data_IF_373311845898
#
_entry.id   IF_373311845898
#
_cell.length_a   1.000
_cell.length_b   1.000
_cell.length_c   1.000
_cell.angle_alpha   90.00
_cell.angle_beta   90.00
_cell.angle_gamma   90.00
#
_symmetry.space_group_name_H-M   'P 1'
#
loop_
_entity.id
_entity.type
_entity.pdbx_description
1 polymer ?
#
# COMPACT_ATOMS: atom_id res chain seq x y z
N UNK A 1 -0.73 3.39 8.73
CA UNK A 1 -0.37 1.98 8.41
C UNK A 1 -1.01 2.35 6.48
N UNK A 2 -2.01 3.04 5.97
CA UNK A 2 -1.69 3.07 4.50
C UNK A 2 -0.82 3.54 4.40
N UNK A 3 -0.23 4.96 4.42
CA UNK A 3 0.96 5.49 4.19
C UNK A 3 2.49 4.61 3.77
N UNK A 4 2.47 3.73 5.62
CA UNK A 4 3.64 3.21 5.49
C UNK A 4 3.33 1.88 4.73
N UNK A 5 2.39 1.21 4.73
CA UNK A 5 2.37 0.04 3.34
C UNK A 5 3.06 0.49 2.03
N UNK A 6 2.39 1.65 1.53
CA UNK A 6 2.76 2.92 0.22
C UNK A 6 4.49 2.66 0.38
N UNK A 7 4.81 3.19 1.43
CA UNK A 7 6.27 3.29 1.79
C UNK A 7 7.37 2.05 1.54
N UNK A 8 6.65 0.72 2.17
CA UNK A 8 7.14 -0.68 2.34
C UNK A 8 6.92 -0.83 0.54
N UNK A 9 5.99 -0.87 0.18
CA UNK A 9 6.58 -1.40 -1.57
C UNK A 9 6.87 -0.47 -2.09
N UNK A 10 7.40 0.71 -1.82
CA UNK A 10 8.64 1.61 -2.16
C UNK A 10 9.53 0.93 -2.31
N UNK A 11 9.94 0.97 -0.75
CA UNK A 11 11.30 0.26 -0.34
C UNK A 11 11.46 -1.39 -0.95
N UNK A 12 10.39 -2.13 -0.56
CA UNK A 12 10.63 -3.35 -1.26
C UNK A 12 10.59 -3.61 -2.63
N UNK A 13 10.28 -2.39 -3.82
CA UNK A 13 10.45 -2.50 -5.36
C UNK A 13 11.85 -2.30 -5.47
N UNK A 14 12.33 -1.07 -4.94
CA UNK A 14 13.88 -0.97 -5.02
C UNK A 14 15.04 -2.01 -4.55
N UNK A 15 14.83 -2.67 -3.63
CA UNK A 15 15.79 -3.44 -2.96
C UNK A 15 15.64 -4.99 -4.20
N UNK A 16 14.66 -5.12 -4.30
CA UNK A 16 14.26 -6.28 -5.46
C UNK A 16 14.52 -6.14 -6.90
N UNK A 17 14.55 -4.69 -7.43
CA UNK A 17 15.13 -4.24 -8.39
C UNK A 17 17.06 -4.31 -7.90
N UNK A 18 17.14 -3.78 -7.66
CA UNK A 18 19.06 -3.91 -6.90
C UNK A 18 19.27 -4.91 -6.73
N UNK A 19 18.34 -6.04 -6.27
CA UNK A 19 19.11 -7.95 -5.90
C UNK A 19 18.50 -8.49 -7.51
N UNK A 20 17.82 -7.68 -8.43
CA UNK A 20 17.70 -8.57 -9.68
C UNK A 20 19.07 -8.21 -10.38
N UNK A 21 19.38 -6.73 -10.42
CA UNK A 21 20.30 -6.42 -11.06
C UNK A 21 21.98 -7.59 -10.50
N UNK A 22 21.84 -7.73 -9.73
CA UNK A 22 22.84 -8.57 -8.93
C UNK A 22 22.73 -10.40 -9.23
N UNK A 23 21.54 -10.50 -9.44
CA UNK A 23 21.23 -12.13 -10.02
C UNK A 23 21.79 -11.86 -11.55
N UNK A 24 21.69 -11.25 -12.00
CA UNK A 24 22.02 -11.21 -13.68
C UNK A 24 23.57 -11.73 -13.83
N UNK A 25 24.20 -11.51 -12.87
CA UNK A 25 25.69 -12.43 -12.70
C UNK A 25 25.55 -13.16 -12.06
N UNK A 26 24.62 -13.26 -10.80
CA UNK A 26 24.94 -14.47 -9.50
C UNK A 26 24.06 -15.51 -9.99
N UNK A 27 22.64 -15.05 -10.69
CA UNK A 27 21.59 -16.13 -10.85
C UNK A 27 21.06 -15.80 -12.27
N UNK A 28 21.61 -15.88 -12.94
CA UNK A 28 20.70 -15.17 -14.22
C UNK A 28 19.45 -16.13 -14.79
N UNK A 29 19.26 -17.16 -14.65
CA UNK A 29 17.83 -17.43 -14.88
C UNK A 29 16.74 -16.99 -13.63
N UNK A 30 17.09 -17.08 -13.11
CA UNK A 30 16.34 -16.27 -11.95
C UNK A 30 15.97 -14.66 -11.86
N UNK A 31 17.04 -14.08 -12.41
CA UNK A 31 16.86 -12.77 -12.61
C UNK A 31 16.21 -12.17 -13.89
N UNK A 32 16.16 -13.18 -15.06
CA UNK A 32 15.20 -13.33 -15.81
C UNK A 32 13.29 -13.67 -15.99
N UNK A 33 12.84 -14.42 -14.73
CA UNK A 33 11.71 -14.25 -14.27
C UNK A 33 11.32 -13.66 -13.18
N UNK A 34 9.84 -13.18 -13.45
CA UNK A 34 8.71 -12.79 -12.63
C UNK A 34 8.80 -13.27 -11.50
N UNK A 35 9.42 -12.27 -10.29
CA UNK A 35 9.47 -12.34 -8.90
C UNK A 35 8.18 -11.99 -8.06
N UNK A 36 7.05 -13.01 -8.30
CA UNK A 36 5.43 -12.55 -7.41
C UNK A 36 5.08 -13.54 -5.87
N UNK A 37 4.65 -12.61 -4.93
CA UNK A 37 4.37 -13.17 -4.00
C UNK A 37 3.42 -13.83 -3.96
N UNK A 38 3.82 -14.72 -3.17
CA UNK A 38 2.44 -16.30 -2.43
C UNK A 38 1.55 -15.45 -1.90
N UNK A 39 0.63 -16.69 -1.46
CA UNK A 39 -1.03 -15.78 -0.61
C UNK A 39 -0.27 -15.31 0.69
N UNK A 40 1.03 -15.68 1.10
CA UNK A 40 1.47 -14.91 2.34
C UNK A 40 1.97 -13.89 2.20
N UNK A 41 1.98 -12.90 1.15
CA UNK A 41 2.62 -11.69 1.32
C UNK A 41 3.97 -11.91 1.18
N UNK A 42 5.33 -13.28 1.06
CA UNK A 42 6.12 -13.65 0.97
C UNK A 42 6.60 -13.76 -0.64
N UNK A 43 8.17 -13.47 -1.04
CA UNK A 43 8.68 -13.74 -2.44
C UNK A 43 9.34 -15.28 -2.44
N UNK A 44 8.84 -16.13 -3.04
CA UNK A 44 9.45 -17.50 -2.91
C UNK A 44 11.25 -17.54 -2.75
N UNK A 45 11.39 -16.86 -4.40
CA UNK A 45 12.99 -16.98 -4.55
C UNK A 45 13.86 -16.00 -3.28
N UNK A 46 13.12 -14.99 -3.26
CA UNK A 46 14.29 -14.36 -1.57
C UNK A 46 13.83 -15.62 -0.33
N UNK A 47 12.54 -15.87 -0.49
CA UNK A 47 13.18 -17.00 1.18
C UNK A 47 13.87 -18.57 0.98
N UNK A 48 14.13 -18.27 -0.48
CA UNK A 48 14.63 -19.19 -0.81
C UNK A 48 16.44 -19.08 -0.59
N UNK A 49 16.77 -17.70 -1.39
CA UNK A 49 17.68 -16.62 -0.97
C UNK A 49 18.32 -17.06 0.29
N UNK A 50 17.54 -16.85 1.27
CA UNK A 50 17.80 -16.71 2.60
C UNK A 50 17.90 -18.16 3.50
N UNK A 51 17.44 -18.86 2.70
CA UNK A 51 17.82 -20.69 3.56
C UNK A 51 15.80 -20.86 4.10
N UNK A 52 15.10 -19.81 4.20
CA UNK A 52 13.69 -19.96 4.82
C UNK A 52 12.57 -21.18 3.91
N UNK A 53 13.36 -21.54 2.78
CA UNK A 53 13.00 -22.23 2.12
C UNK A 53 13.16 -23.32 0.95
N UNK A 54 13.54 -24.19 0.98
CA UNK A 54 14.67 -25.33 0.49
C UNK A 54 13.62 -26.56 -0.35
N UNK A 55 12.72 -25.31 -1.35
CA UNK A 55 12.57 -26.43 -2.32
C UNK A 55 12.90 -26.62 -3.62
N UNK A 56 13.55 -28.40 -3.43
CA UNK A 56 14.55 -29.26 -4.29
C UNK A 56 14.63 -29.00 -5.44
N UNK A 57 13.28 -27.83 -6.03
CA UNK A 57 13.40 -28.01 -7.53
C UNK A 57 14.10 -26.26 -7.72
N UNK A 58 14.47 -25.61 -6.83
CA UNK A 58 14.94 -23.92 -6.82
C UNK A 58 16.43 -24.64 -6.94
N UNK A 59 16.86 -25.69 -5.45
CA UNK A 59 17.96 -25.93 -5.48
C UNK A 59 18.69 -26.67 -6.25
N UNK A 60 18.31 -27.50 -7.21
CA UNK A 60 18.27 -28.12 -8.66
C UNK A 60 18.78 -26.80 -9.72
N UNK A 61 17.73 -26.01 -9.55
CA UNK A 61 18.06 -24.76 -10.34
C UNK A 61 19.26 -24.20 -10.39
N UNK A 62 19.29 -23.65 -9.67
CA UNK A 62 20.55 -22.91 -9.03
C UNK A 62 21.33 -23.81 -9.23
N UNK A 63 22.15 -24.99 -8.58
CA UNK A 63 23.10 -25.93 -9.23
C UNK A 63 23.67 -25.99 -10.49
N UNK A 64 22.16 -25.65 -11.07
CA UNK A 64 22.29 -26.27 -12.96
C UNK A 64 22.65 -24.85 -13.62
N UNK A 65 22.75 -23.47 -12.79
CA UNK A 65 22.94 -21.97 -13.33
C UNK A 65 24.10 -21.90 -13.88
N UNK A 66 23.94 -21.47 -15.38
CA UNK A 66 25.34 -20.93 -16.64
C UNK A 66 26.19 -20.14 -14.85
N UNK A 67 26.22 -19.38 -13.70
CA UNK A 67 26.86 -18.36 -13.09
C UNK A 67 27.76 -19.80 -11.99
N UNK A 68 27.38 -21.36 -11.43
CA UNK A 68 27.72 -22.11 -11.16
C UNK A 68 28.93 -22.60 -11.59
N UNK A 69 28.59 -23.06 -12.81
CA UNK A 69 29.21 -22.99 -14.11
C UNK A 69 30.69 -22.47 -14.22
N UNK A 70 30.17 -21.34 -14.01
CA UNK A 70 31.68 -20.44 -14.09
C UNK A 70 32.13 -20.19 -12.76
N UNK A 71 31.74 -20.72 -11.53
CA UNK A 71 32.00 -20.73 -10.42
C UNK A 71 31.87 -19.34 -9.66
N UNK A 72 30.69 -18.92 -10.29
CA UNK A 72 30.13 -17.36 -9.27
C UNK A 72 29.20 -17.72 -8.16
N UNK A 73 29.87 -17.40 -7.34
CA UNK A 73 28.93 -17.84 -6.00
C UNK A 73 27.55 -16.62 -6.00
N UNK A 74 26.72 -17.08 -4.93
CA UNK A 74 26.06 -15.54 -4.36
C UNK A 74 26.57 -15.28 -3.44
N UNK A 75 26.98 -13.78 -3.25
CA UNK A 75 27.59 -13.02 -2.99
C UNK A 75 26.49 -12.33 -1.15
N UNK A 76 27.54 -12.03 -0.53
CA UNK A 76 26.92 -11.21 0.70
C UNK A 76 26.18 -10.15 0.79
N UNK A 77 26.66 -9.20 -0.61
CA UNK A 77 25.43 -8.44 -0.99
C UNK A 77 24.18 -9.08 -1.13
N UNK A 78 24.00 -9.93 -2.12
CA UNK A 78 22.98 -10.71 -2.28
C UNK A 78 21.96 -11.30 -0.91
N UNK A 79 22.45 -11.99 -0.19
CA UNK A 79 21.94 -12.31 0.80
C UNK A 79 21.97 -11.06 1.88
N UNK A 80 22.22 -10.04 2.11
CA UNK A 80 21.71 -9.12 2.69
C UNK A 80 20.56 -8.55 2.32
N UNK A 81 20.63 -7.90 0.73
CA UNK A 81 19.24 -7.79 0.30
C UNK A 81 18.02 -8.48 0.23
N UNK A 82 18.88 -10.01 0.25
CA UNK A 82 17.28 -10.91 1.14
C UNK A 82 16.69 -11.22 2.29
N UNK A 83 17.56 -10.85 3.19
CA UNK A 83 17.19 -10.86 4.27
C UNK A 83 16.20 -9.48 4.96
N UNK A 84 17.08 -8.47 3.79
CA UNK A 84 16.38 -7.08 3.68
C UNK A 84 14.65 -7.17 3.46
N UNK A 85 14.89 -7.46 1.95
CA UNK A 85 13.15 -7.72 1.65
C UNK A 85 12.54 -8.60 2.16
N UNK A 86 12.94 -9.79 2.71
CA UNK A 86 12.35 -10.83 3.66
C UNK A 86 11.50 -9.96 5.14
N UNK A 87 11.97 -8.80 5.56
CA UNK A 87 11.40 -8.20 6.56
C UNK A 87 10.43 -7.06 6.24
N UNK A 88 10.77 -6.49 5.11
CA UNK A 88 10.06 -5.71 4.22
C UNK A 88 8.90 -5.77 3.94
N UNK A 89 8.24 -7.51 3.84
CA UNK A 89 7.28 -8.16 3.31
C UNK A 89 6.74 -8.50 4.45
N UNK A 90 7.56 -8.96 5.40
CA UNK A 90 7.27 -9.56 6.72
C UNK A 90 6.00 -8.09 7.43
N UNK A 91 6.85 -7.20 7.79
CA UNK A 91 6.49 -5.60 7.96
C UNK A 91 4.93 -5.19 6.87
N UNK A 92 5.12 -5.41 6.01
CA UNK A 92 3.86 -5.27 5.54
C UNK A 92 2.64 -6.12 5.38
N UNK A 93 3.05 -7.31 5.56
CA UNK A 93 2.02 -8.48 5.93
C UNK A 93 1.46 -8.26 7.57
N UNK A 94 2.11 -7.76 8.31
CA UNK A 94 1.77 -7.31 9.36
C UNK A 94 0.75 -6.59 9.27
N UNK A 95 1.41 -5.09 9.20
CA UNK A 95 0.43 -4.23 8.40
C UNK A 95 -0.64 -4.00 7.87
N UNK A 96 -0.77 -4.90 7.06
CA UNK A 96 -1.99 -5.29 6.03
C UNK A 96 -3.02 -5.90 7.33
N UNK A 97 -2.45 -6.32 7.94
CA UNK A 97 -3.35 -6.96 9.19
C UNK A 97 -3.74 -5.74 10.37
N UNK A 98 -3.04 -5.48 10.56
CA UNK A 98 -3.03 -4.43 11.87
C UNK A 98 -4.44 -3.23 11.10
N UNK A 99 -4.22 -2.71 9.74
CA UNK A 99 -4.74 -2.25 9.30
C UNK A 99 -6.63 -2.80 8.51
N UNK A 100 -6.78 -3.93 8.71
CA UNK A 100 -7.55 -4.84 8.71
C UNK A 100 -8.71 -4.87 10.38
N UNK A 101 -7.59 -4.95 11.13
CA UNK A 101 -8.78 -4.42 12.49
C UNK A 101 -8.38 -3.48 12.61
N UNK A 102 -8.03 -2.56 12.13
CA UNK A 102 -8.33 -1.12 12.83
C UNK A 102 -9.50 -0.53 11.82
N UNK A 103 -9.59 -0.92 10.69
CA UNK A 103 -10.97 -0.71 10.28
C UNK A 103 -12.16 -1.55 10.34
N UNK A 104 -12.02 -2.64 11.03
CA UNK A 104 -13.53 -3.00 11.52
C UNK A 104 -13.82 -2.80 12.65
N UNK A 105 -13.28 -1.55 13.48
CA UNK A 105 -13.76 -0.66 14.61
C UNK A 105 -15.48 -0.08 14.33
N UNK A 106 -16.11 -0.27 15.41
CA UNK A 106 -17.91 0.30 15.04
C UNK A 106 -18.09 1.65 15.24
N UNK A 107 -16.86 2.55 15.30
CA UNK A 107 -17.48 3.75 14.93
C UNK A 107 -17.22 4.28 13.59
N UNK A 108 -16.58 3.18 12.85
CA UNK A 108 -16.16 3.46 10.99
C UNK A 108 -17.11 2.89 10.23
N UNK A 109 -18.37 1.83 11.26
CA UNK A 109 -19.13 1.40 10.32
C UNK A 109 -20.07 2.28 9.29
N UNK A 110 -20.34 3.26 10.17
CA UNK A 110 -21.31 4.13 8.99
C UNK A 110 -20.66 4.60 8.11
N UNK A 111 -19.11 5.16 7.72
CA UNK A 111 -18.35 5.51 7.09
C UNK A 111 -18.32 4.34 5.95
N UNK A 112 -17.66 3.21 6.13
CA UNK A 112 -17.31 2.65 5.53
C UNK A 112 -18.54 1.66 4.59
N UNK A 113 -20.10 1.45 5.25
CA UNK A 113 -21.14 1.66 4.64
C UNK A 113 -21.52 2.72 3.42
N UNK A 114 -21.19 3.69 3.47
CA UNK A 114 -20.94 4.90 2.62
C UNK A 114 -20.32 4.44 1.38
N UNK A 115 -19.37 4.26 1.97
CA UNK A 115 -18.10 3.96 0.68
C UNK A 115 -18.59 2.64 -0.13
N UNK A 116 -19.32 1.35 0.35
CA UNK A 116 -20.14 0.72 -0.49
C UNK A 116 -19.97 0.28 -1.76
N UNK A 117 -20.92 2.04 -2.14
CA UNK A 117 -20.84 2.23 -3.58
C UNK A 117 -19.88 2.57 -4.75
N UNK A 118 -18.46 3.29 -3.92
CA UNK A 118 -17.75 3.61 -4.72
C UNK A 118 -16.60 2.12 -4.79
N UNK A 119 -17.05 0.71 -4.51
CA UNK A 119 -16.13 -0.57 -4.76
C UNK A 119 -14.93 -0.36 -4.83
N UNK A 120 -14.58 0.87 -3.62
CA UNK A 120 -12.72 0.71 -3.96
C UNK A 120 -12.44 -0.08 -3.19
N UNK A 121 -11.18 -0.47 -2.83
CA UNK A 121 -10.24 -1.45 -1.80
C UNK A 121 -10.04 -0.82 -0.88
N UNK A 122 -9.26 -1.54 0.78
CA UNK A 122 -9.80 -0.81 2.03
C UNK A 122 -8.15 0.06 2.02
N UNK A 123 -7.80 -0.30 0.93
CA UNK A 123 -6.60 1.45 1.14
C UNK A 123 -7.20 2.50 1.06
N UNK A 124 -8.30 2.92 -0.38
CA UNK A 124 -8.83 3.90 -0.70
C UNK A 124 -9.97 3.93 0.49
N UNK A 125 -10.63 3.06 0.83
CA UNK A 125 -11.59 3.56 1.91
C UNK A 125 -10.90 4.13 3.56
N UNK A 126 -9.88 3.34 3.58
CA UNK A 126 -8.81 3.88 4.88
C UNK A 126 -8.19 5.16 4.60
N UNK A 127 -7.43 5.43 3.75
CA UNK A 127 -7.44 6.74 2.92
C UNK A 127 -8.60 8.17 2.94
N UNK A 128 -9.43 7.62 2.50
CA UNK A 128 -10.49 8.37 2.89
C UNK A 128 -11.19 8.67 4.24
N UNK A 129 -11.35 7.76 4.63
CA UNK A 129 -11.67 7.87 6.31
C UNK A 129 -10.73 8.59 7.31
N UNK A 130 -9.62 8.56 7.01
CA UNK A 130 -8.42 8.95 7.46
C UNK A 130 -8.66 11.02 7.19
N UNK A 131 -9.16 10.96 6.26
CA UNK A 131 -9.32 12.20 5.31
C UNK A 131 -10.90 12.94 6.31
N UNK A 132 -11.97 12.20 6.55
CA UNK A 132 -13.15 12.40 6.66
C UNK A 132 -13.28 12.53 8.29
N UNK A 133 -12.92 11.42 9.11
CA UNK A 133 -13.51 11.20 10.43
C UNK A 133 -12.73 11.86 11.04
N UNK A 134 -13.12 12.05 12.75
CA UNK A 134 -14.49 12.59 12.52
C UNK A 134 -15.45 13.05 11.49
N UNK A 135 -17.03 13.04 11.17
CA UNK A 135 -17.45 13.65 10.02
C UNK A 135 -17.93 14.66 10.45
N UNK A 136 -18.36 15.17 11.92
CA UNK A 136 -18.69 16.09 13.29
C UNK A 136 -17.61 17.30 12.55
N UNK A 137 -16.83 16.74 12.15
CA UNK A 137 -15.43 18.47 12.31
C UNK A 137 -16.03 19.21 10.87
N UNK A 138 -17.03 18.54 10.16
CA UNK A 138 -17.99 19.32 8.64
C UNK A 138 -19.29 20.35 9.43
N UNK A 139 -19.46 19.66 10.81
CA UNK A 139 -21.09 19.98 11.02
C UNK A 139 -21.03 21.25 12.21
N UNK A 140 -21.99 21.63 12.60
CA UNK A 140 -22.20 22.52 13.77
C UNK A 140 -23.43 21.94 14.40
N UNK A 141 -22.81 21.44 15.94
CA UNK A 141 -24.01 21.06 17.00
C UNK A 141 -24.75 19.46 15.96
N UNK A 142 -23.94 19.02 15.26
CA UNK A 142 -24.57 18.02 14.19
C UNK A 142 -25.02 18.06 13.40
N UNK A 143 -25.59 19.71 12.86
CA UNK A 143 -26.31 19.81 11.97
C UNK A 143 -25.15 20.56 10.63
N UNK A 144 -25.33 20.12 9.11
CA UNK A 144 -25.05 21.05 8.48
C UNK A 144 -25.30 22.54 8.29
N UNK A 145 -24.78 23.61 8.43
CA UNK A 145 -24.66 24.34 8.19
C UNK A 145 -24.56 25.52 6.51
N UNK A 146 -25.75 25.84 6.52
CA UNK A 146 -26.70 26.55 5.18
C UNK A 146 -26.92 28.08 5.99
N UNK A 147 -26.12 29.09 4.85
CA UNK A 147 -26.50 30.13 4.71
C UNK A 147 -27.11 30.79 3.73
N UNK A 148 -27.97 31.61 3.87
CA UNK A 148 -28.64 33.04 3.06
C UNK A 148 -28.16 34.03 2.87
N UNK A 149 -27.23 34.65 1.71
CA UNK A 149 -26.57 36.13 1.49
C UNK A 149 -27.60 36.49 0.88
N UNK A 150 -28.22 37.76 0.93
CA UNK A 150 -28.32 38.85 -0.17
C UNK A 150 -27.28 39.64 -0.84
N UNK A 151 -27.65 39.09 -2.05
CA UNK A 151 -27.03 39.47 -3.04
C UNK A 151 -27.57 40.99 -4.00
N UNK A 152 -27.13 41.90 -3.89
CA UNK A 152 -27.25 43.31 -4.71
C UNK A 152 -28.28 43.27 -5.81
N UNK A 153 -28.15 42.52 -6.58
CA UNK A 153 -28.52 42.00 -8.01
C UNK A 153 -29.45 40.77 -8.27
N UNK A 154 -29.04 39.86 -7.39
CA UNK A 154 -30.15 38.16 -7.45
C UNK A 154 -30.29 38.32 -6.43
N UNK A 155 -30.83 38.49 -5.31
CA UNK A 155 -32.20 37.88 -4.56
C UNK A 155 -31.18 37.61 -3.15
N UNK A 156 -31.21 36.21 -2.43
CA UNK A 156 -30.74 35.54 -1.29
C UNK A 156 -30.39 34.30 -2.33
N UNK A 157 -28.89 34.16 -2.12
CA UNK A 157 -28.35 33.23 -2.54
C UNK A 157 -27.89 32.22 -1.79
N UNK A 158 -27.84 30.93 -1.32
CA UNK A 158 -28.02 29.38 -0.78
C UNK A 158 -26.87 29.39 -1.02
N UNK A 159 -25.72 29.06 0.42
CA UNK A 159 -24.51 28.57 0.67
C UNK A 159 -24.28 27.43 1.63
N UNK A 160 -24.15 26.35 1.09
CA UNK A 160 -23.63 25.36 1.82
C UNK A 160 -22.45 25.59 2.51
N UNK A 161 -22.42 25.72 3.38
CA UNK A 161 -21.20 26.05 3.82
C UNK A 161 -20.18 24.75 4.80
N UNK A 162 -21.13 24.02 5.30
CA UNK A 162 -20.31 22.52 5.67
C UNK A 162 -19.99 21.79 4.58
N UNK A 163 -20.98 21.78 3.53
CA UNK A 163 -20.35 20.82 2.21
C UNK A 163 -19.06 21.78 1.61
N UNK A 164 -19.24 22.99 1.42
CA UNK A 164 -18.24 23.42 0.63
C UNK A 164 -16.97 23.41 1.80
N UNK A 165 -17.13 23.29 2.90
CA UNK A 165 -15.64 23.21 3.86
C UNK A 165 -15.40 21.49 3.44
N UNK A 166 -16.23 20.56 3.46
CA UNK A 166 -15.95 19.62 3.27
C UNK A 166 -15.01 18.80 1.66
N UNK A 167 -15.90 19.61 0.81
CA UNK A 167 -15.13 19.33 -0.41
C UNK A 167 -14.37 20.08 -0.46
N UNK A 168 -13.63 21.16 0.13
CA UNK A 168 -12.03 21.87 -0.22
C UNK A 168 -11.18 21.28 1.13
N UNK A 169 -12.20 20.50 1.54
CA UNK A 169 -11.30 19.66 3.18
C UNK A 169 -10.41 18.02 1.86
N UNK A 170 -11.50 18.04 0.94
CA UNK A 170 -10.77 16.63 0.31
C UNK A 170 -10.11 17.57 -0.96
N UNK A 171 -9.72 18.72 -1.43
CA UNK A 171 -9.25 19.27 -2.35
C UNK A 171 -10.03 19.79 -3.77
N UNK A 172 -11.26 19.41 -3.31
CA UNK A 172 -12.36 19.75 -4.63
C UNK A 172 -11.99 21.23 -4.77
N UNK A 173 -12.09 22.08 -5.85
CA UNK A 173 -12.16 22.93 -6.09
C UNK A 173 -13.60 23.45 -6.08
N UNK A 174 -14.20 24.41 -6.17
CA UNK A 174 -15.46 25.41 -6.18
C UNK A 174 -15.74 24.98 -7.62
N UNK A 175 -16.79 24.22 -7.89
CA UNK A 175 -17.40 24.30 -9.27
C UNK A 175 -18.18 26.07 -9.23
N UNK A 176 -17.67 26.92 -9.83
CA UNK A 176 -18.23 27.74 -10.05
C UNK A 176 -19.75 27.77 -10.72
#
# INVERSE_FOLDING_TARGET
>A
MVLELEQLDKLRTTLVNQLRQRFALEYPEAAAQTWQTNDHGMTPIIEWLIGKNHHGRRVNHYNNSVANSLGIDISEYSLDHGYAIHHIEQRRRDTERMLDEAMDQECFIPYLQAFKGFRWGIGMEALTLMKVYPFEKFLVDGFPVVEWIETKNNGRQKRNRSLQHFQSYLGLSRQV
#
